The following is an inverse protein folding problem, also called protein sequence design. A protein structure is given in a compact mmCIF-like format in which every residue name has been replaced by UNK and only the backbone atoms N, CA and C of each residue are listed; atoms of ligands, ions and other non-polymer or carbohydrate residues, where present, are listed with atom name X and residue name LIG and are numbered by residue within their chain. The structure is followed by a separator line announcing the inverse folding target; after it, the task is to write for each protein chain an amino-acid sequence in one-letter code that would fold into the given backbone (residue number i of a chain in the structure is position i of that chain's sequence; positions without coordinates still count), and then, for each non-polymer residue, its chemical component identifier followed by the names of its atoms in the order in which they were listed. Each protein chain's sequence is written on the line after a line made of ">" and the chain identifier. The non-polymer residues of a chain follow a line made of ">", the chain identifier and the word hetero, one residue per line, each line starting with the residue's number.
data_IF_542401101056
#
_entry.id   IF_542401101056
#
_cell.length_a   1.000
_cell.length_b   1.000
_cell.length_c   1.000
_cell.angle_alpha   90.00
_cell.angle_beta   90.00
_cell.angle_gamma   90.00
#
_symmetry.space_group_name_H-M   'P 1'
#
loop_
_entity.id
_entity.type
_entity.pdbx_description
1 polymer ?
#
# COMPACT_ATOMS: atom_id res chain seq x y z
N UNK A 1 1.22 4.79 2.09
CA UNK A 1 1.43 3.87 0.88
C UNK A 1 0.53 2.56 0.80
N UNK A 2 -0.60 2.29 0.25
CA UNK A 2 -1.24 0.86 -0.20
C UNK A 2 -0.10 0.55 -0.76
N UNK A 3 0.15 -1.12 0.14
CA UNK A 3 0.51 -2.28 -1.16
C UNK A 3 -0.07 -3.21 -1.19
N UNK A 4 0.00 -3.86 -2.69
CA UNK A 4 -0.60 -5.27 -2.99
C UNK A 4 -0.02 -6.39 -2.65
N UNK A 5 -0.33 -7.11 -1.17
CA UNK A 5 0.65 -8.04 -0.82
C UNK A 5 0.14 -9.36 -1.47
N UNK A 6 -0.74 -9.68 -2.67
CA UNK A 6 -0.52 -10.90 -2.93
C UNK A 6 0.46 -11.75 -3.62
N UNK A 7 1.14 -10.66 -4.50
CA UNK A 7 2.92 -11.65 -4.64
C UNK A 7 3.76 -11.34 -4.13
N UNK A 8 3.55 -10.81 -2.43
CA UNK A 8 4.54 -11.23 -1.42
C UNK A 8 4.34 -12.12 -0.91
N UNK A 9 3.72 -12.76 -0.76
CA UNK A 9 3.24 -13.74 0.14
C UNK A 9 3.47 -14.95 -0.80
N UNK A 10 4.28 -15.79 0.23
CA UNK A 10 5.04 -17.43 0.04
C UNK A 10 4.53 -18.38 0.33
N UNK A 11 3.90 -19.31 -0.36
CA UNK A 11 3.17 -19.14 -1.82
C UNK A 11 2.60 -17.59 -1.89
N UNK A 12 2.67 -17.68 -3.37
CA UNK A 12 1.75 -16.46 -3.61
C UNK A 12 -0.03 -16.87 -3.77
N UNK A 13 -0.18 -15.85 -3.05
CA UNK A 13 -1.83 -15.75 -3.03
C UNK A 13 -2.63 -15.95 -4.29
N UNK A 14 -3.45 -16.81 -4.42
CA UNK A 14 -4.34 -17.39 -6.08
C UNK A 14 -4.52 -16.27 -6.87
N UNK A 15 -4.57 -16.08 -8.15
CA UNK A 15 -5.06 -15.24 -8.79
C UNK A 15 -6.95 -15.20 -8.94
N UNK A 16 -6.99 -14.16 -8.42
CA UNK A 16 -8.70 -14.70 -8.28
C UNK A 16 -8.78 -14.34 -6.91
N UNK A 17 -8.17 -14.52 -5.64
CA UNK A 17 -8.37 -14.35 -4.33
C UNK A 17 -9.47 -13.25 -4.01
N UNK A 18 -10.53 -13.45 -3.42
CA UNK A 18 -11.39 -12.63 -2.91
C UNK A 18 -11.21 -12.10 -1.45
N UNK A 19 -10.50 -11.54 -1.59
CA UNK A 19 -10.76 -10.27 -0.20
C UNK A 19 -9.55 -9.64 -0.18
N UNK A 20 -9.67 -9.04 1.32
CA UNK A 20 -8.65 -7.55 1.34
C UNK A 20 -7.17 -8.10 1.78
N UNK A 21 -6.32 -7.20 0.53
CA UNK A 21 -4.69 -7.95 0.65
C UNK A 21 -3.91 -6.69 0.71
N UNK A 22 -4.21 -5.65 1.20
CA UNK A 22 -3.34 -3.93 1.59
C UNK A 22 -3.22 -3.97 2.64
N UNK A 23 -1.56 -3.87 2.31
CA UNK A 23 -0.71 -3.59 3.60
C UNK A 23 -0.65 -2.44 3.38
N UNK A 24 0.06 -1.73 4.16
CA UNK A 24 0.14 0.35 4.44
C UNK A 24 1.74 0.48 4.59
N UNK A 25 2.64 0.97 3.73
CA UNK A 25 4.09 0.84 3.87
C UNK A 25 4.41 2.25 4.60
N UNK A 26 4.86 2.96 4.93
CA UNK A 26 5.40 4.26 5.96
C UNK A 26 6.87 4.57 5.44
N UNK A 27 6.92 5.71 4.57
CA UNK A 27 8.23 6.21 4.66
C UNK A 27 8.08 7.81 5.53
N UNK A 28 9.16 8.40 6.21
CA UNK A 28 9.42 9.23 7.36
C UNK A 28 10.05 9.92 6.60
N UNK A 29 10.26 11.24 6.94
CA UNK A 29 11.58 12.13 6.49
C UNK A 29 10.63 13.96 7.31
N UNK A 30 11.59 14.65 7.51
CA UNK A 30 11.33 15.75 8.19
C UNK A 30 11.21 16.89 6.71
N UNK A 31 10.30 17.56 6.83
CA UNK A 31 10.30 18.49 5.70
C UNK A 31 11.53 19.17 5.09
N UNK A 32 12.36 19.45 6.24
CA UNK A 32 13.75 20.35 5.93
C UNK A 32 14.49 18.95 4.86
N UNK A 33 14.64 17.85 5.07
CA UNK A 33 14.89 17.03 4.51
C UNK A 33 15.07 16.08 3.32
N UNK A 34 13.25 16.58 2.78
CA UNK A 34 12.72 16.48 2.09
C UNK A 34 12.29 17.41 0.99
N UNK A 35 12.64 18.63 1.16
CA UNK A 35 13.12 19.96 0.80
C UNK A 35 14.55 20.35 0.65
N UNK A 36 15.40 19.65 1.44
CA UNK A 36 16.78 20.22 0.36
C UNK A 36 17.84 19.46 -0.02
N UNK A 37 17.38 18.37 -0.86
CA UNK A 37 17.56 17.35 -1.28
C UNK A 37 16.97 16.80 -2.60
N UNK A 38 17.63 16.32 -3.79
CA UNK A 38 17.13 16.00 -4.86
C UNK A 38 15.77 15.15 -4.63
N UNK A 39 14.43 14.97 -5.75
CA UNK A 39 13.35 14.06 -5.67
C UNK A 39 14.44 12.72 -5.74
N UNK A 40 15.07 12.34 -6.45
CA UNK A 40 15.05 11.02 -5.81
C UNK A 40 15.90 10.20 -4.52
N UNK A 41 16.05 11.47 -3.40
CA UNK A 41 15.96 11.06 -1.74
C UNK A 41 14.73 10.60 -1.48
N UNK A 42 13.70 11.28 -1.97
CA UNK A 42 12.30 10.96 -1.53
C UNK A 42 11.47 9.82 -2.35
N UNK A 43 12.12 9.28 -3.13
CA UNK A 43 12.01 8.31 -4.02
C UNK A 43 12.72 6.87 -3.54
N UNK A 44 13.74 7.08 -2.97
CA UNK A 44 14.61 6.15 -2.03
C UNK A 44 14.18 5.51 -0.95
N UNK A 45 13.45 7.05 -0.33
CA UNK A 45 12.83 6.30 1.35
C UNK A 45 11.38 5.38 1.02
N UNK A 46 10.76 6.08 -0.32
CA UNK A 46 9.49 5.51 -0.46
C UNK A 46 9.93 4.14 -0.90
N UNK A 47 10.71 3.62 -1.81
CA UNK A 47 11.51 2.66 -2.24
C UNK A 47 11.28 1.42 -0.93
N UNK A 48 12.93 2.05 -0.02
CA UNK A 48 12.93 1.60 1.52
C UNK A 48 12.12 0.95 1.87
N UNK A 49 11.02 1.58 2.06
CA UNK A 49 9.55 1.21 2.84
C UNK A 49 8.15 0.70 2.07
N UNK A 50 8.70 0.46 1.03
CA UNK A 50 7.72 -0.56 -0.27
C UNK A 50 8.40 -2.20 0.38
N UNK A 51 9.89 -1.93 0.18
CA UNK A 51 11.09 -3.24 0.09
C UNK A 51 10.84 -3.87 2.01
N UNK A 52 10.25 -2.96 3.02
CA UNK A 52 9.83 -4.07 3.81
C UNK A 52 8.80 -4.53 4.12
N UNK A 53 8.05 -3.93 2.92
CA UNK A 53 7.06 -5.35 3.36
C UNK A 53 6.74 -6.71 2.41
N UNK A 54 7.75 -7.42 3.30
CA UNK A 54 8.02 -8.99 3.00
C UNK A 54 6.98 -10.03 3.42
N UNK A 55 7.19 -10.77 3.14
CA UNK A 55 6.11 -12.20 3.40
C UNK A 55 6.50 -12.61 5.04
N UNK A 56 7.30 -11.87 5.54
CA UNK A 56 7.76 -12.22 6.87
C UNK A 56 7.03 -10.85 7.61
N UNK A 57 6.88 -9.89 7.00
CA UNK A 57 6.58 -8.57 7.87
C UNK A 57 4.87 -8.59 7.50
N UNK A 58 4.58 -9.24 6.58
CA UNK A 58 3.07 -9.19 6.49
C UNK A 58 2.40 -9.99 7.72
N UNK A 59 3.05 -11.37 7.86
CA UNK A 59 2.83 -12.36 8.75
C UNK A 59 3.13 -11.64 10.31
N UNK A 60 4.20 -11.03 10.39
CA UNK A 60 4.17 -10.16 11.52
C UNK A 60 3.40 -9.39 12.30
N UNK A 61 2.63 -8.60 10.89
CA UNK A 61 1.51 -7.66 10.95
C UNK A 61 -0.06 -7.84 11.22
N UNK A 62 -0.26 -9.35 10.25
CA UNK A 62 -1.24 -10.13 10.84
C UNK A 62 -1.73 -10.98 12.22
N UNK A 63 -0.06 -11.09 12.58
CA UNK A 63 -0.40 -11.56 14.19
C UNK A 63 0.01 -10.94 15.23
N UNK A 64 0.55 -9.22 14.85
CA UNK A 64 0.10 -8.77 16.04
C UNK A 64 -1.17 -7.76 16.04
N UNK A 65 -1.82 -7.47 14.95
CA UNK A 65 -3.25 -7.58 14.63
C UNK A 65 -4.07 -8.06 15.41
N UNK A 66 -4.02 -9.75 15.83
CA UNK A 66 -4.83 -10.84 15.78
C UNK A 66 -4.47 -10.79 17.66
N UNK A 67 -2.72 -10.47 17.67
CA UNK A 67 -2.58 -10.41 19.64
C UNK A 67 -3.55 -9.46 20.11
N UNK A 68 -3.45 -7.97 19.32
CA UNK A 68 -4.04 -6.82 19.85
C UNK A 68 -5.48 -6.52 20.04
N UNK A 69 -5.61 -5.18 20.58
CA UNK A 69 -7.48 -5.12 20.48
C UNK A 69 -8.39 -5.08 19.06
N UNK A 70 -9.42 -4.93 19.38
CA UNK A 70 -9.99 -5.17 18.21
C UNK A 70 -9.75 -4.42 16.92
N UNK A 71 -9.58 -5.18 15.55
CA UNK A 71 -9.11 -4.27 14.57
C UNK A 71 -10.04 -3.08 14.01
N UNK A 72 -11.08 -2.58 14.38
CA UNK A 72 -11.69 -1.64 14.30
C UNK A 72 -11.24 -0.65 15.92
N UNK A 73 -10.35 -0.83 16.57
CA UNK A 73 -9.28 0.13 17.05
C UNK A 73 -8.33 0.59 16.46
N UNK A 74 -7.72 -0.09 14.94
CA UNK A 74 -6.72 -0.36 14.51
C UNK A 74 -6.97 1.05 13.68
N UNK A 75 -6.73 2.17 13.88
CA UNK A 75 -7.13 3.99 13.28
C UNK A 75 -5.82 4.03 12.84
N UNK A 76 -5.43 4.81 11.67
CA UNK A 76 -4.45 5.18 11.29
C UNK A 76 -5.02 6.82 11.64
N UNK A 77 -3.94 7.49 12.72
CA UNK A 77 -3.76 8.46 13.02
C UNK A 77 -3.02 9.18 11.90
N UNK A 78 -3.75 10.16 11.40
CA UNK A 78 -2.93 11.19 10.14
C UNK A 78 -3.49 12.57 10.59
N UNK A 79 -2.01 12.87 10.76
CA UNK A 79 -1.37 14.28 11.34
C UNK A 79 -1.59 15.00 10.15
N UNK A 80 -1.24 16.55 10.47
CA UNK A 80 -1.34 17.71 9.50
C UNK A 80 -0.28 17.18 7.93
N UNK A 81 0.77 16.34 8.46
CA UNK A 81 1.68 16.44 7.71
C UNK A 81 1.55 15.46 7.19
N UNK A 82 1.03 14.01 7.76
CA UNK A 82 0.83 13.23 6.94
C UNK A 82 0.02 12.99 5.33
N UNK A 83 0.77 12.12 4.72
CA UNK A 83 0.19 11.59 3.26
C UNK A 83 -0.47 10.20 2.99
N UNK A 84 -1.50 10.21 3.02
CA UNK A 84 -1.30 8.50 2.51
C UNK A 84 -2.41 8.81 0.83
N UNK A 85 -1.14 8.21 -0.16
CA UNK A 85 -1.24 7.76 -1.31
C UNK A 85 -1.91 6.09 -1.81
N UNK A 86 -3.14 6.08 -2.80
CA UNK A 86 -3.41 4.99 -2.94
C UNK A 86 -3.33 4.77 -4.18
N UNK A 87 -2.74 4.38 -5.10
CA UNK A 87 -2.43 4.34 -6.63
C UNK A 87 -3.35 3.52 -7.09
N UNK A 88 -4.62 3.59 -7.90
CA UNK A 88 -5.48 2.27 -8.75
C UNK A 88 -4.75 2.26 -10.13
N UNK A 89 -3.39 2.57 -10.44
CA UNK A 89 -2.99 2.34 -11.97
C UNK A 89 -2.83 0.83 -12.39
N UNK A 90 -3.19 -0.08 -11.58
CA UNK A 90 -2.90 -1.58 -11.71
C UNK A 90 -4.29 -2.13 -11.41
N UNK A 91 -5.38 -1.64 -11.16
CA UNK A 91 -6.54 -2.02 -11.19
C UNK A 91 -7.12 -1.83 -12.88
N UNK A 92 -7.61 -2.84 -13.14
CA UNK A 92 -7.86 -2.81 -14.73
C UNK A 92 -8.59 -2.40 -15.10
N UNK A 93 -9.17 -1.46 -14.14
CA UNK A 93 -11.11 -0.88 -14.56
C UNK A 93 -11.08 -0.38 -16.01
N UNK A 94 -9.93 0.34 -16.62
CA UNK A 94 -10.37 0.79 -17.79
C UNK A 94 -10.43 0.02 -19.21
N UNK A 95 -10.26 -1.57 -19.05
CA UNK A 95 -10.63 -2.51 -19.63
C UNK A 95 -11.78 -3.19 -19.92
N UNK A 96 -12.36 -2.29 -18.95
CA UNK A 96 -14.03 -3.29 -18.55
C UNK A 96 -14.76 -2.64 -19.90
N UNK A 97 -15.57 -3.76 -20.79
CA UNK A 97 -16.65 -3.17 -22.26
C UNK A 97 -17.45 -4.25 -21.84
N UNK A 98 -18.49 -3.69 -21.19
CA UNK A 98 -20.39 -4.65 -21.51
C UNK A 98 -20.99 -4.56 -22.99
N UNK A 99 -20.27 -4.04 -23.98
CA UNK A 99 -21.18 -4.71 -25.40
C UNK A 99 -21.13 -2.91 -25.77
N UNK A 100 -21.30 -1.87 -24.83
CA UNK A 100 -21.63 -0.45 -25.61
C UNK A 100 -19.65 -0.12 -25.69
N UNK A 101 -18.51 -0.30 -25.66
CA UNK A 101 -17.51 0.27 -25.88
C UNK A 101 -16.95 0.17 -24.46
N UNK A 102 -16.07 0.89 -24.10
CA UNK A 102 -14.52 1.61 -22.92
C UNK A 102 -15.08 2.51 -22.05
N UNK A 103 -15.09 2.68 -21.02
CA UNK A 103 -15.31 3.58 -19.93
C UNK A 103 -14.39 5.12 -20.62
N UNK A 104 -14.87 6.28 -20.80
CA UNK A 104 -14.06 7.78 -20.96
C UNK A 104 -13.46 7.65 -19.58
N UNK A 105 -13.69 7.73 -18.71
CA UNK A 105 -13.24 7.48 -17.24
C UNK A 105 -13.41 6.78 -16.25
N UNK A 106 -12.46 6.30 -15.56
CA UNK A 106 -12.92 5.46 -14.38
C UNK A 106 -11.68 6.17 -12.84
#
# INVERSE_FOLDING_TARGET
>A
FAVDGRKHFYPRLSNGFHGNVIFVATASSTVEQLLAGPIDRAVNIIQEAKCKITHQHMLSTVAWIASGKSPLEISPSFHRWDLMISSWQRLEMAGTDFGSGKPAFV
#
